data_IF_912894566046
#
_entry.id   IF_912894566046
#
_cell.length_a   1.000
_cell.length_b   1.000
_cell.length_c   1.000
_cell.angle_alpha   90.00
_cell.angle_beta   90.00
_cell.angle_gamma   90.00
#
_symmetry.space_group_name_H-M   'P 1'
#
loop_
_entity.id
_entity.type
_entity.pdbx_description
1 polymer ?
#
# COMPACT_ATOMS: atom_id res chain seq x y z
N UNK A 1 17.72 23.81 20.32
CA UNK A 1 18.26 22.44 20.07
C UNK A 1 18.70 22.85 18.39
N UNK A 2 20.40 22.54 18.16
CA UNK A 2 20.50 22.60 16.97
C UNK A 2 20.85 21.27 15.99
N UNK A 3 19.53 21.39 15.00
CA UNK A 3 19.73 19.66 14.44
C UNK A 3 21.02 19.66 13.59
N UNK A 4 21.52 18.52 14.20
CA UNK A 4 22.81 18.03 13.69
C UNK A 4 22.70 18.00 12.14
N UNK A 5 23.43 18.40 11.28
CA UNK A 5 23.29 17.71 9.86
C UNK A 5 23.24 16.16 10.11
N UNK A 6 22.68 15.70 9.08
CA UNK A 6 22.59 14.02 8.99
C UNK A 6 22.40 13.51 7.42
N UNK A 7 23.44 12.55 7.00
CA UNK A 7 24.00 12.36 5.18
C UNK A 7 23.85 11.14 5.24
N UNK A 8 22.78 10.51 4.31
CA UNK A 8 23.16 9.41 3.96
C UNK A 8 23.65 8.85 2.88
N UNK A 9 24.08 7.58 2.75
CA UNK A 9 24.80 6.89 1.47
C UNK A 9 24.09 5.45 1.55
N UNK A 10 23.28 4.91 0.09
CA UNK A 10 23.07 3.34 0.01
C UNK A 10 24.31 2.65 -0.44
N UNK A 11 24.33 1.67 -1.12
CA UNK A 11 24.69 0.97 -1.97
C UNK A 11 24.15 -0.56 -1.83
N UNK A 12 24.49 -1.45 -2.96
CA UNK A 12 23.86 -2.48 -2.67
C UNK A 12 25.42 -3.47 -2.01
N UNK A 13 25.05 -5.01 -1.39
CA UNK A 13 25.94 -5.80 -1.00
C UNK A 13 24.81 -7.17 -1.10
N UNK A 14 25.44 -7.90 -1.33
CA UNK A 14 24.74 -9.22 -1.87
C UNK A 14 23.33 -9.48 -2.27
N UNK A 15 22.83 -8.11 -2.96
CA UNK A 15 21.45 -8.22 -3.80
C UNK A 15 20.76 -7.49 -2.49
N UNK A 16 21.24 -7.32 -1.32
CA UNK A 16 20.75 -6.20 -0.50
C UNK A 16 20.89 -4.87 -0.25
N UNK A 17 19.93 -3.74 0.07
CA UNK A 17 20.66 -2.39 0.36
C UNK A 17 21.32 -2.49 1.43
N UNK A 18 22.11 -1.77 1.35
CA UNK A 18 22.85 -1.84 2.48
C UNK A 18 23.17 0.45 2.76
N UNK A 19 22.55 0.55 4.16
CA UNK A 19 22.02 1.96 4.46
C UNK A 19 23.24 2.43 5.39
N UNK A 20 24.09 3.52 5.39
CA UNK A 20 24.65 3.77 6.08
C UNK A 20 24.47 5.51 6.04
N UNK A 21 24.91 5.84 7.27
CA UNK A 21 24.14 7.50 8.21
C UNK A 21 25.46 8.10 8.35
N UNK A 22 25.66 9.22 8.64
CA UNK A 22 26.54 9.93 9.05
C UNK A 22 26.22 11.41 9.62
N UNK A 23 26.21 11.38 11.09
CA UNK A 23 26.08 12.72 12.09
C UNK A 23 26.94 13.60 11.89
N UNK A 24 26.96 14.35 10.39
CA UNK A 24 28.25 15.78 10.63
C UNK A 24 29.21 15.80 9.76
N UNK A 25 29.76 16.94 9.15
CA UNK A 25 31.17 17.07 8.45
C UNK A 25 32.03 15.62 8.91
N UNK A 26 32.40 15.38 9.86
CA UNK A 26 33.86 14.62 10.32
C UNK A 26 33.34 13.36 11.35
N UNK A 27 32.23 13.17 11.07
CA UNK A 27 32.34 11.73 11.96
C UNK A 27 32.33 10.27 10.74
N UNK A 28 32.27 9.50 11.87
CA UNK A 28 32.41 8.21 10.67
C UNK A 28 30.63 7.59 10.31
N UNK A 29 30.66 6.91 9.20
CA UNK A 29 29.82 6.59 8.38
C UNK A 29 29.21 5.35 8.99
N UNK A 30 28.48 4.77 9.74
CA UNK A 30 27.47 3.88 10.90
C UNK A 30 26.62 3.22 9.80
N UNK A 31 26.73 1.71 9.84
CA UNK A 31 25.45 1.03 8.84
C UNK A 31 24.24 1.19 9.68
N UNK A 32 23.13 1.50 9.24
CA UNK A 32 22.17 1.46 10.18
C UNK A 32 20.88 0.49 8.77
N UNK A 33 21.39 -0.31 8.42
CA UNK A 33 20.09 -1.33 7.41
C UNK A 33 19.86 -2.15 8.59
N UNK A 34 20.00 -2.60 9.56
CA UNK A 34 18.90 -3.53 10.25
C UNK A 34 17.98 -2.48 11.59
N UNK A 35 18.17 -1.13 10.55
CA UNK A 35 16.97 0.00 11.45
C UNK A 35 15.76 -0.32 10.17
N UNK A 36 15.80 -1.37 9.24
CA UNK A 36 15.03 -0.63 8.40
C UNK A 36 14.60 -2.11 7.79
N UNK A 37 13.17 -2.05 6.61
CA UNK A 37 12.65 -3.38 6.60
C UNK A 37 13.57 -4.20 5.56
N UNK A 38 13.58 -5.34 6.05
CA UNK A 38 14.42 -6.61 5.71
C UNK A 38 13.64 -7.16 4.39
N UNK A 39 14.50 -7.05 3.08
CA UNK A 39 13.63 -6.71 2.12
C UNK A 39 13.58 -8.73 1.98
N UNK A 40 14.43 -9.29 2.76
CA UNK A 40 14.20 -10.98 2.78
C UNK A 40 12.94 -11.45 2.70
N UNK A 41 12.30 -10.28 3.69
CA UNK A 41 10.99 -10.92 4.77
C UNK A 41 10.12 -11.08 3.65
N UNK A 42 10.31 -10.03 2.35
CA UNK A 42 9.14 -10.24 1.23
C UNK A 42 8.59 -11.45 0.19
N UNK A 43 7.92 -11.41 0.12
CA UNK A 43 7.23 -12.50 -1.04
C UNK A 43 6.16 -12.39 -1.65
N UNK A 44 6.22 -12.69 -3.16
CA UNK A 44 4.79 -12.12 -3.63
C UNK A 44 4.39 -13.54 -4.84
N UNK A 45 3.08 -13.36 -4.65
CA UNK A 45 2.07 -13.79 -5.10
C UNK A 45 1.98 -13.73 -6.53
N UNK A 46 1.85 -14.69 -7.66
CA UNK A 46 1.72 -14.10 -8.97
C UNK A 46 -0.27 -14.65 -9.21
N UNK A 47 -0.43 -14.30 -9.92
CA UNK A 47 -2.23 -15.15 -11.14
C UNK A 47 -2.52 -16.64 -10.50
N UNK A 48 -1.83 -17.00 -10.83
CA UNK A 48 -1.16 -18.97 -10.69
C UNK A 48 -0.89 -19.34 -9.20
N UNK A 49 -0.67 -18.55 -8.11
CA UNK A 49 -0.88 -18.76 -6.86
C UNK A 49 0.90 -19.28 -6.51
N UNK A 50 1.93 -18.68 -7.43
CA UNK A 50 3.24 -19.22 -7.32
C UNK A 50 3.80 -17.96 -6.51
N UNK A 51 4.18 -18.60 -5.41
CA UNK A 51 5.25 -17.69 -4.72
C UNK A 51 6.71 -17.38 -5.35
N UNK A 52 7.11 -16.29 -5.31
CA UNK A 52 8.28 -15.28 -5.89
C UNK A 52 8.94 -14.90 -4.66
N UNK A 53 10.59 -14.96 -4.26
CA UNK A 53 11.07 -14.48 -3.26
C UNK A 53 11.33 -12.90 -4.13
N UNK A 54 11.98 -12.19 -3.27
CA UNK A 54 12.63 -10.53 -4.00
C UNK A 54 13.93 -11.43 -4.65
N UNK A 55 15.24 -12.40 -4.48
CA UNK A 55 16.10 -12.78 -4.93
C UNK A 55 15.87 -13.01 -6.66
N UNK A 56 14.32 -13.57 -6.64
CA UNK A 56 14.11 -14.11 -8.39
C UNK A 56 13.52 -12.87 -8.76
N UNK A 57 13.34 -11.67 -8.48
CA UNK A 57 13.39 -10.30 -9.21
C UNK A 57 14.30 -9.50 -9.44
N UNK A 58 14.38 -8.81 -10.37
CA UNK A 58 15.59 -7.75 -10.33
C UNK A 58 15.46 -6.61 -9.35
N UNK A 59 16.67 -6.06 -9.33
CA UNK A 59 16.38 -5.14 -8.21
C UNK A 59 17.37 -3.93 -8.63
N UNK A 60 17.56 -2.84 -8.36
CA UNK A 60 18.34 -1.55 -8.92
C UNK A 60 18.09 -0.60 -7.35
N UNK A 61 19.33 0.19 -7.34
CA UNK A 61 19.28 1.44 -5.96
C UNK A 61 19.77 2.33 -6.83
N UNK A 62 18.64 3.19 -6.56
CA UNK A 62 18.78 4.65 -7.50
C UNK A 62 18.30 5.40 -6.21
N UNK A 63 20.09 6.11 -6.22
CA UNK A 63 20.23 7.21 -4.97
C UNK A 63 19.75 6.71 -3.78
N UNK A 64 18.85 7.00 -2.89
CA UNK A 64 18.35 6.11 -1.88
C UNK A 64 17.16 4.98 -1.87
N UNK A 65 16.87 4.59 -2.81
CA UNK A 65 15.83 4.12 -3.52
C UNK A 65 16.17 3.11 -4.15
N UNK A 66 15.29 1.34 -3.37
CA UNK A 66 15.50 0.17 -3.68
C UNK A 66 14.76 -0.19 -4.12
N UNK A 67 14.49 -0.14 -5.36
CA UNK A 67 13.85 -0.80 -6.17
C UNK A 67 13.89 -2.44 -6.55
N UNK A 68 12.48 -3.02 -6.60
CA UNK A 68 12.41 -4.57 -6.99
C UNK A 68 11.16 -4.54 -8.11
N UNK A 69 11.82 -5.22 -9.24
CA UNK A 69 10.81 -4.74 -10.67
C UNK A 69 10.38 -6.28 -10.35
N UNK A 70 8.73 -6.14 -10.76
CA UNK A 70 8.11 -7.60 -10.91
C UNK A 70 7.93 -7.77 -12.27
N UNK A 71 8.24 -9.26 -13.21
CA UNK A 71 8.33 -9.19 -14.50
C UNK A 71 7.00 -9.91 -14.34
N UNK A 72 5.92 -9.91 -13.15
CA UNK A 72 4.61 -11.36 -13.32
C UNK A 72 3.55 -10.26 -12.46
N UNK A 73 2.74 -11.21 -12.92
CA UNK A 73 1.48 -10.17 -12.42
C UNK A 73 1.48 -10.67 -11.37
N UNK A 74 1.78 -9.75 -10.24
CA UNK A 74 1.47 -9.85 -8.67
C UNK A 74 0.20 -9.76 -8.42
N UNK A 75 -0.51 -11.10 -7.47
CA UNK A 75 -1.70 -10.74 -6.73
C UNK A 75 -2.08 -10.21 -4.93
N UNK A 76 -0.64 -10.27 -4.75
CA UNK A 76 -0.30 -10.63 -3.21
C UNK A 76 1.08 -10.49 -2.93
N UNK A 77 1.21 -9.51 -1.89
CA UNK A 77 2.40 -9.29 -1.35
C UNK A 77 2.19 -9.52 -0.13
N UNK A 78 3.26 -10.43 0.96
CA UNK A 78 3.51 -10.55 2.01
C UNK A 78 5.11 -9.96 2.35
N UNK A 79 4.64 -9.64 3.93
CA UNK A 79 5.83 -8.89 4.25
C UNK A 79 6.15 -10.21 5.74
N UNK A 80 7.11 -11.17 6.25
CA UNK A 80 6.82 -12.15 7.21
C UNK A 80 5.99 -12.58 7.00
N UNK A 81 5.62 -13.40 6.03
CA UNK A 81 4.43 -14.54 6.19
C UNK A 81 2.99 -13.47 6.52
N UNK A 82 2.59 -12.08 6.54
CA UNK A 82 1.47 -11.54 6.78
C UNK A 82 1.19 -10.41 5.55
N UNK A 83 0.05 -10.37 4.69
CA UNK A 83 -0.25 -10.25 3.87
C UNK A 83 -0.48 -8.64 4.09
N UNK A 84 0.39 -7.99 3.15
CA UNK A 84 0.70 -6.24 3.34
C UNK A 84 0.00 -5.59 2.45
N UNK A 85 -0.60 -6.76 1.17
CA UNK A 85 -0.71 -5.74 0.08
C UNK A 85 -1.42 -7.06 -0.90
N UNK A 86 -3.13 -6.56 -1.53
CA UNK A 86 -3.57 -7.61 -2.79
C UNK A 86 -4.02 -6.81 -3.59
N UNK A 87 -4.06 -7.24 -4.58
CA UNK A 87 -4.65 -6.67 -5.98
C UNK A 87 -6.36 -6.57 -5.73
N UNK A 88 -7.16 -7.16 -5.05
CA UNK A 88 -8.61 -7.18 -4.78
C UNK A 88 -8.91 -5.65 -4.37
N UNK A 89 -8.09 -4.83 -3.87
CA UNK A 89 -8.06 -3.73 -3.20
C UNK A 89 -7.80 -2.62 -4.32
N UNK A 90 -7.43 -2.94 -5.38
CA UNK A 90 -6.61 -1.65 -5.94
C UNK A 90 -6.63 -2.15 -8.07
N UNK A 91 -7.65 -3.03 -7.74
CA UNK A 91 -7.64 -3.44 -9.09
C UNK A 91 -7.73 -2.54 -10.14
N UNK A 92 -8.06 -1.19 -10.30
CA UNK A 92 -8.50 -0.24 -11.04
C UNK A 92 -7.11 0.44 -11.40
N UNK A 93 -6.02 -0.05 -10.64
CA UNK A 93 -4.61 0.01 -10.77
C UNK A 93 -3.57 -0.31 -11.85
N UNK A 94 -4.79 -1.90 -12.22
CA UNK A 94 -3.68 -2.68 -12.83
C UNK A 94 -2.93 -3.59 -11.82
N UNK A 95 -1.87 -4.21 -12.15
CA UNK A 95 -0.52 -5.17 -11.08
C UNK A 95 -0.19 -4.11 -11.58
N UNK A 96 1.09 -4.32 -9.99
CA UNK A 96 1.75 -3.20 -9.81
C UNK A 96 3.11 -4.13 -11.00
N UNK A 97 4.18 -2.96 -11.34
CA UNK A 97 4.79 -3.18 -12.03
C UNK A 97 6.46 -3.49 -11.05
N UNK A 98 6.61 -2.63 -10.05
CA UNK A 98 7.54 -2.62 -9.12
C UNK A 98 7.22 -2.13 -7.52
N UNK A 99 8.62 -2.48 -6.56
CA UNK A 99 8.18 -1.87 -5.46
C UNK A 99 9.52 -1.15 -5.19
N UNK A 100 9.20 -0.04 -4.50
CA UNK A 100 10.53 1.00 -3.89
C UNK A 100 10.07 0.93 -2.86
N UNK A 101 11.44 0.63 -1.82
CA UNK A 101 11.98 0.99 -0.57
C UNK A 101 12.57 1.93 -0.41
N UNK A 102 11.87 3.36 0.11
CA UNK A 102 12.89 4.32 0.38
C UNK A 102 14.00 4.25 1.51
N UNK A 103 15.41 3.76 1.66
CA UNK A 103 15.21 3.87 2.71
C UNK A 103 16.19 4.79 3.59
N UNK A 104 15.38 6.02 3.21
CA UNK A 104 15.81 7.24 4.31
C UNK A 104 14.15 7.27 5.62
N UNK A 105 13.02 7.25 4.97
CA UNK A 105 12.17 7.10 5.54
C UNK A 105 11.41 5.86 5.78
N UNK A 106 11.91 4.61 5.60
CA UNK A 106 11.72 3.36 5.55
C UNK A 106 10.37 2.75 5.29
N UNK A 107 9.90 3.62 4.33
CA UNK A 107 8.26 3.25 3.38
C UNK A 107 8.37 2.59 2.53
N UNK A 108 8.03 1.41 2.28
CA UNK A 108 7.61 0.69 0.48
C UNK A 108 6.29 1.50 0.18
N UNK A 109 6.59 1.76 -1.33
CA UNK A 109 5.44 2.01 -2.19
C UNK A 109 5.10 0.89 -3.59
N UNK A 110 4.35 0.67 -4.04
CA UNK A 110 3.64 0.31 -4.78
C UNK A 110 3.60 1.41 -6.05
N UNK A 111 4.24 1.10 -7.34
CA UNK A 111 4.19 1.73 -8.53
C UNK A 111 3.88 1.27 -9.45
N UNK A 112 2.74 1.60 -10.33
CA UNK A 112 1.55 0.54 -11.51
C UNK A 112 2.34 1.80 -13.09
N UNK A 113 1.79 0.72 -13.85
CA UNK A 113 1.86 1.12 -15.12
C UNK A 113 1.57 2.54 -15.76
N UNK A 114 0.02 3.15 -14.54
CA UNK A 114 -0.82 3.91 -15.00
C UNK A 114 -0.25 5.38 -14.13
N UNK A 115 1.28 5.10 -13.81
CA UNK A 115 2.33 5.85 -12.80
C UNK A 115 1.25 5.92 -11.06
N UNK A 116 0.01 5.61 -11.18
CA UNK A 116 -0.61 5.37 -9.83
C UNK A 116 0.75 4.73 -8.74
N UNK A 117 0.61 5.50 -7.83
CA UNK A 117 1.92 4.99 -6.49
C UNK A 117 1.11 5.15 -5.26
N UNK A 118 1.23 4.22 -4.78
CA UNK A 118 0.22 3.27 -3.23
C UNK A 118 1.41 3.47 -2.49
N UNK A 119 1.44 4.12 -0.93
CA UNK A 119 2.11 3.75 0.00
C UNK A 119 1.58 2.31 0.45
N UNK A 120 2.55 1.54 1.25
CA UNK A 120 2.06 -0.05 1.64
C UNK A 120 2.40 1.02 2.95
N UNK A 121 1.36 -0.13 4.13
CA UNK A 121 1.74 -0.23 5.54
C UNK A 121 1.83 -1.43 5.85
N UNK A 122 3.22 -1.85 6.79
CA UNK A 122 3.14 -2.96 7.32
C UNK A 122 2.95 -2.85 9.08
N UNK A 123 2.12 -4.08 9.31
CA UNK A 123 1.76 -3.52 10.96
C UNK A 123 3.42 -4.48 11.12
N UNK A 124 3.90 -3.88 11.78
CA UNK A 124 5.32 -4.20 12.87
C UNK A 124 4.90 -5.84 13.70
N UNK A 125 4.98 -6.95 13.54
CA UNK A 125 5.00 -8.08 14.80
C UNK A 125 5.83 -7.05 15.63
N UNK A 126 4.91 -7.07 16.96
CA UNK A 126 5.48 -7.36 17.89
C UNK A 126 5.84 -8.64 18.31
N UNK A 127 7.11 -8.82 18.09
CA UNK A 127 7.49 -10.04 18.38
C UNK A 127 7.09 -10.04 20.38
N UNK A 128 6.43 -10.61 20.79
CA UNK A 128 5.81 -11.10 22.09
C UNK A 128 6.76 -11.15 22.51
N UNK A 129 7.71 -10.58 23.87
CA UNK A 129 8.54 -11.07 24.51
C UNK A 129 9.19 -12.04 24.93
N UNK A 130 9.82 -12.71 23.95
CA UNK A 130 10.19 -13.86 24.72
C UNK A 130 10.66 -13.86 26.22
N UNK A 131 9.77 -14.73 27.30
CA UNK A 131 10.00 -14.93 28.15
C UNK A 131 11.84 -14.68 28.66
N UNK A 132 12.25 -13.80 29.04
CA UNK A 132 13.73 -13.59 29.55
C UNK A 132 13.61 -12.62 30.35
N UNK A 133 14.03 -13.13 31.51
CA UNK A 133 13.99 -11.58 32.75
C UNK A 133 15.46 -10.71 32.54
N UNK A 134 15.79 -10.16 31.31
CA UNK A 134 17.25 -9.23 31.09
C UNK A 134 16.68 -7.95 30.56
N UNK A 135 16.90 -6.56 31.24
CA UNK A 135 16.67 -5.12 31.05
C UNK A 135 16.14 -5.15 29.83
N UNK A 136 14.91 -4.46 30.22
CA UNK A 136 13.98 -3.66 28.57
C UNK A 136 14.73 -2.53 28.36
N UNK A 137 15.76 -2.69 27.00
CA UNK A 137 16.05 -1.23 26.34
C UNK A 137 14.52 0.40 26.69
N UNK A 138 15.52 0.76 26.76
CA UNK A 138 15.10 1.92 27.15
C UNK A 138 14.16 2.83 25.86
N UNK A 139 13.10 2.08 25.17
CA UNK A 139 12.54 2.50 24.21
C UNK A 139 12.18 3.99 24.47
N UNK A 140 12.20 5.35 24.17
CA UNK A 140 11.68 6.12 24.20
C UNK A 140 10.18 6.51 23.89
N UNK A 141 9.70 6.83 25.26
CA UNK A 141 7.99 6.25 25.57
C UNK A 141 7.06 6.84 24.86
N UNK A 142 7.02 7.81 24.34
CA UNK A 142 6.10 8.31 23.00
C UNK A 142 6.31 7.71 21.58
N UNK A 143 6.47 7.27 20.93
CA UNK A 143 6.61 6.18 19.69
C UNK A 143 5.54 4.83 19.74
N UNK A 144 5.18 4.64 20.59
CA UNK A 144 4.51 2.98 20.68
C UNK A 144 2.59 3.05 21.78
N UNK A 145 2.39 4.42 21.99
CA UNK A 145 0.96 4.30 22.82
C UNK A 145 0.04 4.78 21.90
N UNK A 146 -1.16 4.12 21.09
CA UNK A 146 -2.13 4.99 21.10
C UNK A 146 -2.22 3.73 19.41
N UNK A 147 -2.17 2.74 18.89
CA UNK A 147 -3.20 1.94 18.10
C UNK A 147 -3.46 0.80 18.36
N UNK A 148 -4.84 0.65 18.47
CA UNK A 148 -6.01 -0.39 19.10
C UNK A 148 -5.81 -0.90 17.47
N UNK A 149 -5.01 -2.20 17.39
CA UNK A 149 -4.46 -2.60 15.97
C UNK A 149 -5.86 -3.68 15.84
N UNK A 150 -7.04 -3.45 15.71
CA UNK A 150 -8.04 -4.63 15.11
C UNK A 150 -8.86 -3.93 14.00
N UNK A 151 -8.56 -2.53 14.03
CA UNK A 151 -9.31 -2.37 12.24
C UNK A 151 -8.54 -2.37 11.37
N UNK A 152 -8.78 -3.41 10.33
CA UNK A 152 -8.99 -3.92 8.95
C UNK A 152 -8.69 -2.73 8.33
N UNK A 153 -7.48 -2.71 7.36
CA UNK A 153 -7.19 -1.37 6.42
C UNK A 153 -8.36 0.21 6.66
N UNK A 154 -7.86 0.87 7.53
CA UNK A 154 -8.79 1.63 7.44
C UNK A 154 -9.37 2.62 6.57
N UNK A 155 -8.17 2.59 5.57
CA UNK A 155 -8.51 3.56 4.68
C UNK A 155 -9.21 3.25 3.72
N UNK A 156 -9.65 1.63 3.39
CA UNK A 156 -10.21 1.70 2.23
C UNK A 156 -11.74 0.74 2.69
N UNK A 157 -12.68 1.67 2.19
CA UNK A 157 -14.25 1.06 2.43
C UNK A 157 -14.73 0.68 1.45
N UNK A 158 -15.49 -0.48 1.53
CA UNK A 158 -16.21 -1.64 0.48
C UNK A 158 -17.60 -1.11 1.10
N UNK A 159 -18.60 -0.22 -0.27
CA UNK A 159 -20.24 -0.28 0.01
C UNK A 159 -20.73 -1.47 -0.59
N UNK A 160 -21.86 -2.19 -0.31
CA UNK A 160 -22.18 -2.94 -1.39
C UNK A 160 -24.30 -2.62 -1.54
N UNK A 161 -24.42 -2.40 -2.30
CA UNK A 161 -26.16 -1.43 -2.79
C UNK A 161 -27.10 -2.45 -2.41
N UNK A 162 -27.01 -3.91 -2.39
CA UNK A 162 -27.78 -4.80 -2.13
C UNK A 162 -29.36 -4.47 -2.72
N UNK A 163 -29.28 -4.22 -3.92
CA UNK A 163 -30.84 -3.83 -4.95
C UNK A 163 -31.31 -2.41 -4.41
N UNK A 164 -30.59 -1.62 -3.85
CA UNK A 164 -30.95 -0.23 -3.32
C UNK A 164 -30.45 0.94 -4.70
N UNK A 165 -31.30 1.47 -5.66
CA UNK A 165 -31.37 2.47 -6.06
C UNK A 165 -30.53 3.63 -5.69
N UNK A 166 -29.45 4.17 -5.93
CA UNK A 166 -28.62 5.45 -5.60
C UNK A 166 -28.75 5.45 -6.72
N UNK A 167 -28.76 7.19 -6.54
CA UNK A 167 -28.84 8.47 -7.67
C UNK A 167 -27.63 9.13 -7.15
N UNK A 168 -26.94 9.26 -5.78
CA UNK A 168 -25.91 10.40 -5.83
C UNK A 168 -25.17 9.51 -4.33
N UNK A 169 -23.78 9.40 -4.28
CA UNK A 169 -22.64 9.10 -3.76
C UNK A 169 -21.97 10.41 -3.01
N UNK A 170 -21.76 10.67 -1.64
CA UNK A 170 -20.79 11.53 -1.53
C UNK A 170 -19.84 10.77 -0.43
N UNK A 171 -19.21 11.35 -0.15
CA UNK A 171 -17.69 11.62 0.83
C UNK A 171 -17.54 12.82 1.79
N UNK A 172 -17.64 12.83 2.59
CA UNK A 172 -18.12 13.85 3.70
C UNK A 172 -18.80 14.98 2.67
N UNK A 173 -18.29 16.31 2.55
CA UNK A 173 -19.48 17.25 2.11
C UNK A 173 -18.81 17.36 0.79
N UNK A 174 -17.75 16.35 0.08
CA UNK A 174 -18.13 16.48 -1.45
C UNK A 174 -18.89 15.18 -2.25
N UNK A 175 -19.41 15.75 -3.19
CA UNK A 175 -20.38 14.64 -4.15
C UNK A 175 -18.90 14.16 -5.30
N UNK A 176 -19.20 12.78 -4.86
CA UNK A 176 -18.06 12.06 -5.68
C UNK A 176 -18.50 11.86 -7.12
N UNK A 177 -20.47 11.38 -6.99
CA UNK A 177 -21.04 10.77 -7.99
C UNK A 177 -22.36 11.00 -8.31
N UNK A 178 -23.18 11.23 -9.44
CA UNK A 178 -24.53 11.50 -9.63
C UNK A 178 -25.20 10.44 -10.47
N UNK A 179 -25.94 10.06 -10.39
CA UNK A 179 -26.39 9.56 -11.76
C UNK A 179 -26.87 9.99 -12.82
N UNK A 180 -26.44 10.10 -13.88
CA UNK A 180 -26.98 10.54 -15.04
C UNK A 180 -28.59 9.73 -15.65
N UNK A 181 -29.58 10.56 -15.94
CA UNK A 181 -31.08 9.62 -16.26
C UNK A 181 -31.09 8.42 -16.95
N UNK A 182 -29.87 8.05 -17.90
CA UNK A 182 -29.93 7.17 -18.69
C UNK A 182 -29.28 6.10 -18.16
N UNK A 183 -28.24 6.52 -16.69
CA UNK A 183 -27.36 5.94 -16.38
C UNK A 183 -27.71 4.66 -15.58
N UNK A 184 -26.79 3.54 -15.31
CA UNK A 184 -27.60 2.41 -14.42
C UNK A 184 -26.98 2.68 -13.15
N UNK A 185 -27.85 1.68 -12.49
CA UNK A 185 -27.60 2.03 -11.07
C UNK A 185 -26.33 1.43 -10.52
N UNK A 186 -25.20 1.92 -9.79
CA UNK A 186 -24.04 1.46 -9.52
C UNK A 186 -24.16 -0.21 -8.36
N UNK A 187 -23.47 -1.07 -8.82
CA UNK A 187 -23.96 -2.50 -7.62
C UNK A 187 -22.74 -2.05 -5.92
N UNK A 188 -21.71 -1.86 -6.72
CA UNK A 188 -20.73 -1.06 -5.32
C UNK A 188 -20.28 0.06 -5.02
N UNK A 189 -19.33 0.57 -4.20
CA UNK A 189 -18.67 1.76 -3.87
C UNK A 189 -17.57 1.43 -3.20
N UNK A 190 -16.66 1.69 -3.57
CA UNK A 190 -14.94 1.66 -3.23
C UNK A 190 -14.55 3.29 -2.91
N UNK A 191 -14.43 3.27 -1.51
CA UNK A 191 -13.32 4.64 -1.04
C UNK A 191 -11.70 4.01 -0.89
N UNK A 192 -11.27 4.92 -1.17
CA UNK A 192 -9.80 4.87 -0.79
C UNK A 192 -9.42 6.11 -0.24
N UNK A 193 -9.20 6.64 0.78
CA UNK A 193 -9.26 7.51 1.69
C UNK A 193 -7.62 8.19 1.57
N UNK A 194 -6.70 6.56 1.12
CA UNK A 194 -5.56 7.11 0.98
C UNK A 194 -4.82 7.71 0.19
N UNK A 195 -5.63 7.34 -1.27
CA UNK A 195 -4.78 7.60 -2.18
C UNK A 195 -6.06 9.12 -3.11
N UNK A 196 -7.44 8.99 -1.95
CA UNK A 196 -8.46 9.89 -2.25
C UNK A 196 -8.92 9.80 -3.85
N UNK A 197 -9.08 8.20 -3.91
CA UNK A 197 -9.55 7.63 -4.64
C UNK A 197 -10.98 7.11 -4.80
N UNK A 198 -11.98 6.89 -5.43
CA UNK A 198 -13.17 6.76 -5.09
C UNK A 198 -14.10 5.34 -6.62
N UNK A 199 -14.15 4.47 -6.20
CA UNK A 199 -14.36 3.35 -7.37
C UNK A 199 -16.08 3.25 -7.41
N UNK A 200 -16.94 3.82 -8.29
CA UNK A 200 -17.91 3.71 -8.41
C UNK A 200 -18.22 2.49 -9.51
N UNK A 201 -18.41 0.84 -9.13
CA UNK A 201 -18.80 -0.19 -9.77
C UNK A 201 -20.54 -0.72 -10.53
N UNK A 202 -20.61 -0.17 -11.45
CA UNK A 202 -21.64 -1.00 -11.92
C UNK A 202 -21.26 -2.65 -12.58
N UNK A 203 -22.50 -2.82 -13.31
CA UNK A 203 -22.59 -4.27 -14.12
C UNK A 203 -21.22 -4.78 -15.24
N UNK A 204 -21.19 -4.00 -15.92
CA UNK A 204 -20.71 -3.82 -17.35
C UNK A 204 -18.88 -2.97 -17.14
N UNK A 205 -18.97 -1.79 -16.43
CA UNK A 205 -18.21 -0.96 -16.33
C UNK A 205 -17.61 -0.22 -14.74
N UNK A 206 -16.74 0.14 -14.33
CA UNK A 206 -16.57 0.73 -13.13
C UNK A 206 -15.92 2.00 -13.59
N UNK A 207 -16.39 3.19 -12.33
CA UNK A 207 -15.98 4.99 -13.00
C UNK A 207 -14.74 4.84 -11.56
N UNK A 208 -13.71 5.57 -12.08
CA UNK A 208 -13.05 6.08 -10.78
C UNK A 208 -12.92 7.25 -10.60
N UNK A 209 -12.93 8.03 -9.71
CA UNK A 209 -12.98 9.26 -9.51
C UNK A 209 -12.34 9.54 -8.55
N UNK A 210 -11.00 10.47 -8.55
CA UNK A 210 -9.66 11.06 -7.94
C UNK A 210 -10.43 12.27 -7.83
N UNK A 211 -9.89 12.59 -6.43
CA UNK A 211 -9.89 13.72 -5.79
C UNK A 211 -8.31 14.45 -6.27
N UNK A 212 -8.18 15.58 -6.58
CA UNK A 212 -6.94 16.32 -7.25
C UNK A 212 -7.48 18.34 -6.95
N UNK A 213 -6.34 18.50 -6.09
CA UNK A 213 -7.16 19.99 -5.63
C UNK A 213 -8.15 20.41 -5.71
N UNK A 214 -8.94 19.40 -5.15
CA UNK A 214 -10.47 20.18 -4.99
C UNK A 214 -11.51 19.73 -5.87
N UNK A 215 -10.94 19.00 -6.65
CA UNK A 215 -11.98 18.56 -8.19
C UNK A 215 -11.60 17.02 -8.23
N UNK A 216 -12.80 16.65 -9.14
CA UNK A 216 -13.07 15.26 -9.40
C UNK A 216 -12.36 15.29 -10.45
N UNK A 217 -11.12 13.91 -10.49
CA UNK A 217 -11.01 13.53 -11.97
C UNK A 217 -11.59 12.31 -12.25
N UNK A 218 -12.30 11.92 -13.77
CA UNK A 218 -12.96 11.14 -13.51
C UNK A 218 -12.48 9.90 -14.64
N UNK A 219 -12.73 8.84 -14.39
CA UNK A 219 -11.91 8.29 -15.81
C UNK A 219 -13.18 6.78 -15.87
N UNK A 220 -13.39 6.55 -16.65
CA UNK A 220 -14.46 5.35 -16.81
C UNK A 220 -13.82 3.99 -17.71
N UNK A 221 -13.79 2.21 -17.03
CA UNK A 221 -13.32 1.34 -17.54
C UNK A 221 -13.86 0.17 -17.99
N UNK A 222 -13.85 -0.42 -18.64
CA UNK A 222 -14.99 -1.41 -18.60
C UNK A 222 -14.10 -3.11 -17.84
N UNK A 223 -15.35 -3.69 -17.39
CA UNK A 223 -14.97 -4.93 -16.37
C UNK A 223 -14.42 -6.19 -17.46
N UNK A 224 -13.59 -6.53 -17.60
CA UNK A 224 -13.48 -7.77 -18.23
C UNK A 224 -13.95 -9.22 -17.31
N UNK A 225 -13.57 -10.14 -17.41
CA UNK A 225 -13.20 -11.34 -17.06
C UNK A 225 -12.78 -11.79 -15.61
N UNK A 226 -11.72 -11.04 -15.41
CA UNK A 226 -10.69 -11.35 -14.39
C UNK A 226 -11.26 -10.24 -13.30
N UNK A 227 -11.59 -9.19 -14.14
CA UNK A 227 -11.70 -8.17 -12.43
C UNK A 227 -13.31 -8.19 -12.12
N UNK A 228 -14.30 -9.28 -12.69
CA UNK A 228 -15.23 -9.70 -12.61
C UNK A 228 -15.61 -10.47 -11.32
N UNK A 229 -14.21 -11.25 -11.40
CA UNK A 229 -14.47 -12.18 -10.17
C UNK A 229 -13.77 -11.81 -9.06
N UNK A 230 -12.54 -10.78 -8.96
CA UNK A 230 -12.44 -9.65 -8.26
C UNK A 230 -13.53 -8.91 -7.34
N UNK A 231 -14.17 -8.61 -8.73
CA UNK A 231 -15.24 -7.32 -7.99
C UNK A 231 -16.00 -8.09 -6.73
N UNK A 232 -16.49 -9.51 -7.95
CA UNK A 232 -17.50 -9.86 -7.05
C UNK A 232 -17.12 -10.66 -5.18
N UNK A 233 -15.96 -11.06 -5.64
CA UNK A 233 -15.33 -11.61 -4.82
C UNK A 233 -15.18 -10.11 -2.86
N UNK A 234 -15.58 -8.55 -3.46
CA UNK A 234 -15.31 -7.67 -2.83
C UNK A 234 -16.33 -7.66 -1.69
N UNK A 235 -16.61 -7.73 -0.08
CA UNK A 235 -17.55 -8.15 0.96
C UNK A 235 -17.24 -6.29 1.48
N UNK A 236 -18.26 -6.15 1.69
CA UNK A 236 -19.01 -5.10 3.34
C UNK A 236 -17.52 -5.16 4.10
N UNK A 237 -16.59 -4.38 4.22
CA UNK A 237 -15.84 -3.91 5.02
C UNK A 237 -15.90 -2.89 6.24
N UNK A 238 -17.26 -2.74 6.23
CA UNK A 238 -17.81 -1.83 7.59
C UNK A 238 -18.99 -1.84 7.53
N UNK A 239 -19.59 -2.93 8.42
CA UNK A 239 -21.11 -2.47 8.72
C UNK A 239 -21.17 -1.13 10.28
N UNK A 240 -21.43 -0.16 9.88
CA UNK A 240 -21.61 0.89 10.63
C UNK A 240 -22.98 0.02 11.48
N UNK A 241 -22.18 0.06 12.84
CA UNK A 241 -23.81 -0.23 13.77
C UNK A 241 -24.22 1.25 14.10
#
# INVERSE_FOLDING_TARGET
>A
MVRKEKYHKAKVDNNKPILHCRFGKNKPWVDITHTRFDVEKLKFIDTNDKEHKYLSCKSELIGLVFKIFLSFLCKQILYDNVVVWTFKYYFWSGHPLRLDLDLVENLFYLNFHNNHKVQMYFIPKLESPVNGDDEKPNIPENWCNNLNINEKNLKIMVVVFNDKNVDEIFYDVHKVWDRQPEENYPLKYISNEETMEFVVIFEHNFIVNKLFNGKFITESQEINNELRNVINSLEITNTLE
#
